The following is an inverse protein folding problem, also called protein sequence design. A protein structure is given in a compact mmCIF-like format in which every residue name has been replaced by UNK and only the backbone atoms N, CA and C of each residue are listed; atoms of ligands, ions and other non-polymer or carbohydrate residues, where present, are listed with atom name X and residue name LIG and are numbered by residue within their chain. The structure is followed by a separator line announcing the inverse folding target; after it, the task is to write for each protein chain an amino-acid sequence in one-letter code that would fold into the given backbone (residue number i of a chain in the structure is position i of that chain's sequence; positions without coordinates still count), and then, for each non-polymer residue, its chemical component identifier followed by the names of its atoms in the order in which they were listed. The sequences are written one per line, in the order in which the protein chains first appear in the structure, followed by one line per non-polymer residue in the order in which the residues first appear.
data_IF_257764887451
#
_entry.id   IF_257764887451
#
_cell.length_a   1.000
_cell.length_b   1.000
_cell.length_c   1.000
_cell.angle_alpha   90.00
_cell.angle_beta   90.00
_cell.angle_gamma   90.00
#
_symmetry.space_group_name_H-M   'P 1'
#
loop_
_entity.id
_entity.type
_entity.pdbx_description
1 polymer ?
#
# COMPACT_ATOMS: atom_id res chain seq x y z
N UNK A 1 -18.37 3.44 -7.59
CA UNK A 1 -18.32 4.60 -6.27
C UNK A 1 -19.93 4.92 -6.07
N UNK A 2 -20.21 4.87 -4.73
CA UNK A 2 -21.44 5.40 -4.92
C UNK A 2 -22.00 7.07 -5.32
N UNK A 3 -23.01 7.51 -6.08
CA UNK A 3 -23.23 8.47 -6.05
C UNK A 3 -23.08 9.47 -5.14
N UNK A 4 -23.51 9.23 -4.11
CA UNK A 4 -23.67 10.02 -2.62
C UNK A 4 -22.01 10.39 -2.21
N UNK A 5 -21.31 9.12 -2.19
CA UNK A 5 -19.87 9.16 -1.91
C UNK A 5 -19.16 10.41 -3.00
N UNK A 6 -19.36 10.21 -4.27
CA UNK A 6 -19.22 10.97 -5.44
C UNK A 6 -19.32 12.41 -4.74
N UNK A 7 -20.39 12.79 -4.98
CA UNK A 7 -20.83 14.01 -4.45
C UNK A 7 -20.08 14.50 -2.78
N UNK A 8 -20.18 14.02 -1.57
CA UNK A 8 -19.32 13.96 -1.26
C UNK A 8 -17.48 14.54 -1.12
N UNK A 9 -16.75 13.70 -2.04
CA UNK A 9 -15.62 13.96 -2.21
C UNK A 9 -15.45 15.16 -3.04
N UNK A 10 -16.39 15.50 -4.05
CA UNK A 10 -16.46 16.98 -4.64
C UNK A 10 -17.25 18.14 -3.60
N UNK A 11 -17.81 18.04 -3.02
CA UNK A 11 -17.77 18.62 -2.12
C UNK A 11 -16.44 18.81 -1.13
N UNK A 12 -15.98 18.06 -0.80
CA UNK A 12 -14.42 17.77 0.08
C UNK A 12 -13.04 18.86 -0.82
N UNK A 13 -13.27 18.14 -1.98
CA UNK A 13 -12.26 19.06 -2.85
C UNK A 13 -12.35 20.60 -2.85
N UNK A 14 -13.67 21.12 -3.09
CA UNK A 14 -14.15 22.60 -3.41
C UNK A 14 -14.16 23.34 -1.98
N UNK A 15 -13.95 22.20 -1.08
CA UNK A 15 -13.99 23.20 0.21
C UNK A 15 -12.64 23.25 0.59
N UNK A 16 -11.68 22.65 0.59
CA UNK A 16 -10.17 22.19 0.74
C UNK A 16 -9.63 22.41 -0.29
N UNK A 17 -9.65 22.99 -1.84
CA UNK A 17 -9.37 23.22 -2.60
C UNK A 17 -7.80 22.50 -3.07
N UNK A 18 -8.36 21.27 -3.00
CA UNK A 18 -7.13 20.09 -3.29
C UNK A 18 -8.20 19.43 -4.10
N UNK A 19 -7.41 18.42 -4.82
CA UNK A 19 -7.24 17.70 -5.99
C UNK A 19 -8.40 16.53 -5.69
N UNK A 20 -8.98 15.28 -5.97
CA UNK A 20 -9.48 14.09 -5.46
C UNK A 20 -8.46 13.26 -5.10
N UNK A 21 -6.69 13.18 -5.77
CA UNK A 21 -6.30 12.55 -5.06
C UNK A 21 -6.02 13.01 -3.98
N UNK A 22 -5.14 14.56 -3.86
CA UNK A 22 -4.92 14.80 -2.64
C UNK A 22 -5.68 14.46 -1.20
N UNK A 23 -6.85 14.82 -1.44
CA UNK A 23 -8.04 14.16 -0.38
C UNK A 23 -8.38 12.47 -0.28
N UNK A 24 -7.87 11.96 -1.05
CA UNK A 24 -7.95 10.74 -0.82
C UNK A 24 -6.59 9.79 -0.26
N UNK A 25 -5.24 10.42 -0.72
CA UNK A 25 -3.84 10.39 -0.16
C UNK A 25 -3.94 10.78 1.55
N UNK A 26 -4.47 12.33 2.02
CA UNK A 26 -4.75 12.27 2.99
C UNK A 26 -5.39 11.58 4.15
N UNK A 27 -6.49 11.27 3.44
CA UNK A 27 -7.56 10.12 4.39
C UNK A 27 -6.81 9.04 4.72
N UNK A 28 -6.02 8.16 3.43
CA UNK A 28 -5.77 7.53 3.67
C UNK A 28 -4.46 7.24 4.92
N UNK A 29 -3.63 8.41 4.90
CA UNK A 29 -2.11 8.62 5.87
C UNK A 29 -3.54 8.62 6.99
N UNK A 30 -4.47 9.45 7.14
CA UNK A 30 -5.19 9.39 8.49
C UNK A 30 -6.15 8.63 8.78
N UNK A 31 -6.08 7.15 8.00
CA UNK A 31 -6.55 6.35 8.54
C UNK A 31 -5.41 5.11 8.73
N UNK A 32 -4.62 5.03 8.36
CA UNK A 32 -3.55 4.06 8.78
C UNK A 32 -3.31 3.86 9.71
N UNK A 33 -3.27 2.71 10.37
CA UNK A 33 -2.44 2.12 11.95
C UNK A 33 -0.66 3.11 11.55
N UNK A 34 -0.60 3.14 12.98
CA UNK A 34 1.19 2.96 12.98
C UNK A 34 1.82 1.73 12.40
N UNK A 35 2.07 0.48 12.30
CA UNK A 35 2.13 -0.18 12.21
C UNK A 35 2.02 -0.66 10.51
N UNK A 36 0.61 -0.38 9.99
CA UNK A 36 0.61 -0.17 8.03
C UNK A 36 1.45 0.65 7.69
N UNK A 37 1.86 1.99 8.45
CA UNK A 37 2.39 3.02 8.06
C UNK A 37 4.12 2.49 8.06
N UNK A 38 4.40 2.17 8.98
CA UNK A 38 6.17 1.29 8.78
C UNK A 38 5.92 -0.16 8.30
N UNK A 39 5.11 -0.45 8.06
CA UNK A 39 5.73 -1.73 6.97
C UNK A 39 5.15 -1.47 5.34
N UNK A 40 4.72 -0.42 5.50
CA UNK A 40 4.68 0.23 3.94
C UNK A 40 5.99 1.38 3.85
N UNK A 41 6.36 1.77 4.80
CA UNK A 41 7.70 2.72 4.87
C UNK A 41 8.96 1.43 4.38
N UNK A 42 8.98 0.67 5.00
CA UNK A 42 10.11 -0.52 5.16
C UNK A 42 10.11 -1.23 4.08
N UNK A 43 9.24 -1.74 3.47
CA UNK A 43 8.66 -2.15 2.29
C UNK A 43 8.72 -2.18 0.96
N UNK A 44 8.52 -0.85 0.55
CA UNK A 44 7.57 -0.30 -0.42
C UNK A 44 9.34 -0.06 -1.22
N UNK A 45 9.25 -0.55 -3.01
CA UNK A 45 10.30 -0.42 -3.63
C UNK A 45 9.72 -0.44 -5.09
N UNK A 46 10.15 0.36 -5.87
CA UNK A 46 9.90 0.37 -7.23
C UNK A 46 10.29 -0.91 -8.18
N UNK A 47 10.48 -1.87 -7.87
CA UNK A 47 10.71 -3.46 -8.30
C UNK A 47 9.92 -3.84 -7.53
N UNK A 48 8.82 -4.70 -8.49
CA UNK A 48 7.99 -6.00 -7.81
C UNK A 48 8.35 -6.78 -6.96
N UNK A 49 9.72 -7.29 -7.82
CA UNK A 49 10.63 -8.75 -6.65
C UNK A 49 10.83 -7.78 -5.55
N UNK A 50 11.49 -6.69 -5.66
CA UNK A 50 12.40 -6.35 -4.33
C UNK A 50 10.72 -6.37 -3.40
N UNK A 51 10.08 -6.05 -3.65
CA UNK A 51 8.86 -5.07 -2.52
C UNK A 51 8.14 -6.47 -2.37
N UNK A 52 8.02 -7.62 -3.21
CA UNK A 52 7.36 -8.67 -2.77
C UNK A 52 8.44 -9.40 -1.70
N UNK A 53 9.67 -8.93 -1.84
CA UNK A 53 10.72 -10.18 -1.36
C UNK A 53 10.84 -9.05 0.27
N UNK A 54 10.73 -7.98 0.51
CA UNK A 54 10.72 -6.82 1.66
C UNK A 54 9.44 -7.25 2.60
N UNK A 55 7.88 -7.23 1.51
CA UNK A 55 7.13 -7.92 2.13
C UNK A 55 7.22 -9.00 3.05
N UNK A 56 7.21 -10.45 2.32
CA UNK A 56 7.67 -11.24 3.01
C UNK A 56 8.94 -11.15 4.29
N UNK A 57 9.69 -10.54 4.48
CA UNK A 57 10.48 -10.93 5.01
C UNK A 57 9.99 -9.46 6.79
N UNK A 58 9.43 -9.07 6.23
CA UNK A 58 8.95 -7.73 7.11
C UNK A 58 7.52 -8.14 7.51
N UNK A 59 6.50 -8.53 7.34
CA UNK A 59 5.08 -8.79 7.17
C UNK A 59 4.36 -10.14 6.54
N UNK A 60 5.20 -11.16 6.59
CA UNK A 60 4.53 -12.51 6.02
C UNK A 60 3.28 -12.58 6.43
N UNK A 61 2.67 -12.53 7.31
CA UNK A 61 1.53 -12.63 7.56
C UNK A 61 0.21 -12.08 6.47
N UNK A 62 0.89 -11.00 6.07
CA UNK A 62 0.14 -10.17 4.78
C UNK A 62 0.44 -11.02 2.98
N UNK A 63 1.24 -11.91 2.96
CA UNK A 63 1.45 -12.59 2.24
C UNK A 63 0.16 -13.60 1.98
N UNK A 64 -0.21 -13.78 0.64
CA UNK A 64 -1.31 -14.78 0.31
C UNK A 64 -0.23 -16.23 0.54
N UNK A 65 -0.48 -17.65 0.30
CA UNK A 65 0.49 -18.72 0.11
C UNK A 65 0.73 -18.58 -1.03
N UNK A 66 0.57 -18.27 -2.36
CA UNK A 66 1.16 -17.57 -3.61
C UNK A 66 2.00 -17.02 -3.45
N UNK A 67 1.93 -15.86 -2.83
CA UNK A 67 3.06 -14.69 -2.81
C UNK A 67 4.33 -15.23 -1.87
N UNK A 68 4.04 -15.80 -0.71
CA UNK A 68 5.25 -16.45 -0.24
C UNK A 68 5.90 -17.67 -0.97
N UNK A 69 5.36 -18.40 -1.53
CA UNK A 69 6.00 -19.70 -2.50
C UNK A 69 6.51 -18.88 -3.77
N UNK A 70 6.22 -17.81 -3.97
CA UNK A 70 7.34 -16.63 -5.21
C UNK A 70 8.26 -16.06 -4.44
N UNK A 71 7.76 -15.48 -3.02
CA UNK A 71 8.87 -14.37 -2.55
C UNK A 71 10.23 -15.49 -2.41
N UNK A 72 9.86 -16.88 -1.56
CA UNK A 72 11.15 -17.94 -1.30
C UNK A 72 11.68 -18.44 -2.23
N UNK A 73 11.02 -18.61 -3.83
CA UNK A 73 11.80 -18.79 -4.72
C UNK A 73 12.61 -17.40 -5.33
N UNK A 74 12.66 -16.63 -5.27
CA UNK A 74 13.35 -15.35 -5.88
C UNK A 74 14.37 -15.10 -4.29
N UNK A 75 14.23 -15.62 -3.10
CA UNK A 75 15.21 -15.30 -2.72
C UNK A 75 16.36 -16.01 -2.72
N UNK A 76 15.83 -17.51 -2.83
CA UNK A 76 16.76 -18.77 -3.33
C UNK A 76 17.88 -18.03 -4.81
N UNK A 77 16.88 -17.81 -5.77
CA UNK A 77 17.61 -17.34 -7.12
C UNK A 77 19.02 -16.33 -6.81
N UNK A 78 18.22 -14.96 -6.01
CA UNK A 78 19.02 -14.04 -6.01
C UNK A 78 20.09 -14.18 -4.78
N UNK A 79 20.30 -15.57 -3.99
CA UNK A 79 21.42 -16.17 -2.61
C UNK A 79 22.67 -16.68 -4.07
N UNK A 80 22.47 -16.77 -4.69
CA UNK A 80 23.55 -17.53 -5.86
C UNK A 80 24.41 -16.00 -6.69
#
# INVERSE_FOLDING_TARGET
MEPKLKHLVDIMSRGQRRSLTAIFEAALEAYASGDERFIASETWSTDSDELLIRLYQKAPHLCSFDEEVAAKALITTHAV
#
